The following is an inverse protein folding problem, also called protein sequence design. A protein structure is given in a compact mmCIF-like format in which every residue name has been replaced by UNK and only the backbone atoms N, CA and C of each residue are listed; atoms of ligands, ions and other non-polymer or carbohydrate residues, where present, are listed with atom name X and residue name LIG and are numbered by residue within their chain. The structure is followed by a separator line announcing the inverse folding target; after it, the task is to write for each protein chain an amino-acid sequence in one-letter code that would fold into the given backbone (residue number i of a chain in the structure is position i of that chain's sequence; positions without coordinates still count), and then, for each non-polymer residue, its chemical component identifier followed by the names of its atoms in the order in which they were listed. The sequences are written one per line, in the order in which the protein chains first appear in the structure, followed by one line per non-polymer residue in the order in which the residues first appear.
data_IF_881038277022
#
_entry.id   IF_881038277022
#
_cell.length_a   1.000
_cell.length_b   1.000
_cell.length_c   1.000
_cell.angle_alpha   90.00
_cell.angle_beta   90.00
_cell.angle_gamma   90.00
#
_symmetry.space_group_name_H-M   'P 1'
#
loop_
_entity.id
_entity.type
_entity.pdbx_description
1 polymer ?
#
# COMPACT_ATOMS: atom_id res chain seq x y z
N UNK A 1 24.37 -2.91 -27.00
CA UNK A 1 24.69 -1.72 -26.68
C UNK A 1 24.99 -0.43 -27.80
N UNK A 2 25.88 -1.26 -28.63
CA UNK A 2 25.93 -0.27 -29.61
C UNK A 2 24.62 0.16 -30.56
N UNK A 3 24.12 -0.71 -30.86
CA UNK A 3 22.77 -0.23 -31.49
C UNK A 3 21.57 0.33 -30.83
N UNK A 4 21.48 0.35 -29.55
CA UNK A 4 20.89 1.12 -28.60
C UNK A 4 20.98 2.57 -28.76
N UNK A 5 22.35 2.68 -28.50
CA UNK A 5 23.11 4.31 -28.73
C UNK A 5 23.00 4.80 -30.02
N UNK A 6 23.03 4.05 -31.28
CA UNK A 6 22.72 4.81 -32.49
C UNK A 6 21.30 4.65 -32.65
N UNK A 7 20.66 4.48 -32.03
CA UNK A 7 18.79 4.35 -32.07
C UNK A 7 18.72 5.41 -31.32
N UNK A 8 19.26 5.45 -30.09
CA UNK A 8 19.23 7.35 -29.42
C UNK A 8 19.93 8.18 -29.42
N UNK A 9 20.89 7.92 -30.71
CA UNK A 9 21.19 9.24 -31.48
C UNK A 9 20.73 9.31 -33.14
N UNK A 10 19.96 8.46 -33.35
CA UNK A 10 18.93 8.94 -34.53
C UNK A 10 17.79 9.78 -34.24
N UNK A 11 17.01 8.68 -33.25
CA UNK A 11 16.26 9.75 -32.25
C UNK A 11 16.30 11.13 -31.68
N UNK A 12 17.61 11.41 -31.07
CA UNK A 12 18.18 12.44 -30.88
C UNK A 12 18.21 13.85 -31.73
N UNK A 13 18.82 13.12 -32.84
CA UNK A 13 19.39 14.27 -33.90
C UNK A 13 17.71 14.70 -34.45
N UNK A 14 16.71 13.54 -34.92
CA UNK A 14 15.74 13.64 -35.22
C UNK A 14 14.78 14.97 -34.64
N UNK A 15 14.55 14.29 -33.36
CA UNK A 15 14.25 15.66 -32.19
C UNK A 15 14.50 16.44 -32.21
N UNK A 16 16.02 16.79 -32.25
CA UNK A 16 16.46 18.19 -32.35
C UNK A 16 16.33 19.61 -33.75
N UNK A 17 16.73 18.37 -34.90
CA UNK A 17 16.56 18.29 -35.98
C UNK A 17 14.93 19.32 -35.90
N UNK A 18 13.78 18.40 -35.96
CA UNK A 18 12.48 18.76 -35.92
C UNK A 18 11.99 19.78 -34.84
N UNK A 19 12.46 19.97 -34.01
CA UNK A 19 12.36 21.06 -33.14
C UNK A 19 13.03 22.67 -33.22
N UNK A 20 13.93 22.27 -33.48
CA UNK A 20 14.91 23.96 -33.93
C UNK A 20 13.93 24.16 -35.55
N UNK A 21 13.79 23.55 -36.36
CA UNK A 21 13.27 23.64 -37.38
C UNK A 21 11.69 23.93 -37.37
N UNK A 22 11.18 23.42 -36.27
CA UNK A 22 9.58 24.20 -35.38
C UNK A 22 10.08 25.40 -34.84
N UNK A 23 11.04 25.99 -34.27
CA UNK A 23 10.98 26.85 -33.35
C UNK A 23 11.71 28.06 -34.22
N UNK A 24 12.18 27.73 -35.58
CA UNK A 24 13.06 28.82 -36.26
C UNK A 24 12.41 29.09 -37.53
N UNK A 25 11.15 28.42 -38.00
CA UNK A 25 10.28 28.90 -38.85
C UNK A 25 8.69 29.85 -37.95
N UNK A 26 9.26 29.97 -36.85
CA UNK A 26 7.69 30.67 -35.97
C UNK A 26 7.73 31.99 -36.47
N UNK A 27 7.17 32.64 -36.85
CA UNK A 27 6.03 34.30 -37.28
C UNK A 27 5.93 34.18 -35.62
N UNK A 28 6.16 35.80 -35.36
CA UNK A 28 6.05 36.33 -33.99
C UNK A 28 4.37 36.31 -33.55
N UNK A 29 3.48 36.01 -34.88
CA UNK A 29 1.98 35.94 -34.26
C UNK A 29 1.48 34.23 -34.24
N UNK A 30 2.29 33.19 -34.33
CA UNK A 30 2.48 32.43 -33.65
C UNK A 30 2.77 31.80 -32.35
N UNK A 31 3.42 32.67 -32.64
CA UNK A 31 4.49 32.70 -30.57
C UNK A 31 3.33 33.34 -29.99
N UNK A 32 2.68 34.00 -29.97
CA UNK A 32 1.67 35.28 -29.72
C UNK A 32 0.50 34.05 -29.12
N UNK A 33 0.05 33.47 -30.15
CA UNK A 33 -0.83 32.37 -30.53
C UNK A 33 -0.54 31.46 -29.54
N UNK A 34 0.67 30.74 -29.14
CA UNK A 34 1.22 29.81 -28.54
C UNK A 34 1.16 29.93 -27.12
N UNK A 35 1.81 31.53 -26.77
CA UNK A 35 1.83 32.23 -25.48
C UNK A 35 0.12 31.97 -24.63
N UNK A 36 -0.70 31.96 -25.94
CA UNK A 36 -2.61 32.38 -25.66
C UNK A 36 -2.66 31.05 -25.19
N UNK A 37 -2.38 30.21 -25.85
CA UNK A 37 -3.14 29.06 -25.41
C UNK A 37 -2.66 28.24 -24.30
N UNK A 38 -1.04 28.15 -23.68
CA UNK A 38 -0.57 28.04 -22.71
C UNK A 38 -0.63 28.80 -21.74
N UNK A 39 -0.81 30.01 -21.54
CA UNK A 39 -1.44 30.72 -20.46
C UNK A 39 -2.56 30.52 -19.83
N UNK A 40 -3.35 30.36 -21.19
CA UNK A 40 -4.88 29.80 -20.65
C UNK A 40 -4.91 29.07 -20.25
N UNK A 41 -4.72 27.60 -20.53
CA UNK A 41 -4.54 26.60 -19.97
C UNK A 41 -4.15 26.65 -18.62
N UNK A 42 -2.56 26.95 -18.44
CA UNK A 42 -1.93 27.61 -16.92
C UNK A 42 -3.01 27.95 -15.98
N UNK A 43 -3.64 29.08 -16.11
CA UNK A 43 -4.72 29.84 -15.69
C UNK A 43 -6.21 29.21 -15.66
N UNK A 44 -6.55 28.57 -16.17
CA UNK A 44 -7.63 27.12 -16.69
C UNK A 44 -7.78 26.24 -15.39
N UNK A 45 -6.41 25.79 -15.65
CA UNK A 45 -6.11 24.18 -14.73
C UNK A 45 -6.47 24.01 -12.95
N UNK A 46 -6.35 25.01 -12.78
CA UNK A 46 -5.93 25.38 -11.23
C UNK A 46 -7.62 25.04 -10.78
N UNK A 47 -8.24 25.87 -11.83
CA UNK A 47 -10.29 26.33 -11.48
C UNK A 47 -10.64 24.91 -11.58
N UNK A 48 -10.13 23.56 -12.70
CA UNK A 48 -10.68 22.92 -13.41
C UNK A 48 -10.66 21.71 -11.70
N UNK A 49 -9.11 22.14 -11.37
CA UNK A 49 -8.64 20.73 -10.28
C UNK A 49 -9.45 21.35 -9.08
N UNK A 50 -10.14 22.78 -8.92
CA UNK A 50 -10.79 22.92 -7.31
C UNK A 50 -11.65 22.46 -7.53
N UNK A 51 -13.19 22.58 -9.24
CA UNK A 51 -14.57 22.18 -9.34
C UNK A 51 -14.35 20.60 -8.89
N UNK A 52 -13.24 19.71 -9.87
CA UNK A 52 -13.07 18.26 -9.68
C UNK A 52 -12.76 17.77 -8.30
N UNK A 53 -11.98 18.47 -7.55
CA UNK A 53 -11.71 18.00 -6.19
C UNK A 53 -13.18 18.04 -5.33
N UNK A 54 -13.99 19.44 -5.34
CA UNK A 54 -15.06 19.77 -4.59
C UNK A 54 -16.36 18.69 -5.51
N UNK A 55 -16.35 18.35 -6.22
CA UNK A 55 -17.63 17.44 -6.70
C UNK A 55 -16.90 16.19 -6.05
N UNK A 56 -15.63 15.58 -6.09
CA UNK A 56 -14.88 14.57 -5.43
C UNK A 56 -15.32 14.29 -4.40
N UNK A 57 -15.39 15.67 -3.65
CA UNK A 57 -15.50 15.89 -2.05
C UNK A 57 -17.06 15.68 -1.37
N UNK A 58 -17.93 16.54 -1.94
CA UNK A 58 -18.64 15.99 -2.09
C UNK A 58 -19.50 14.35 -2.04
N UNK A 59 -19.13 13.28 -3.28
CA UNK A 59 -19.49 12.07 -3.52
C UNK A 59 -18.79 11.76 -2.27
N UNK A 60 -17.41 11.65 -1.61
CA UNK A 60 -17.21 11.13 -0.58
C UNK A 60 -18.42 11.53 0.96
N UNK A 61 -18.93 12.37 0.92
CA UNK A 61 -19.69 13.23 1.99
C UNK A 61 -20.99 12.55 1.92
N UNK A 62 -21.67 12.76 0.33
CA UNK A 62 -22.71 11.92 0.33
C UNK A 62 -23.51 10.70 0.75
N UNK A 63 -21.99 9.82 0.49
CA UNK A 63 -22.38 8.60 0.46
C UNK A 63 -22.48 7.59 2.19
N UNK A 64 -22.57 8.25 3.76
CA UNK A 64 -22.60 8.09 4.90
C UNK A 64 -24.02 7.68 5.23
N UNK A 65 -24.95 8.87 4.71
CA UNK A 65 -26.54 9.24 5.00
C UNK A 65 -26.95 8.14 3.91
N UNK A 66 -27.44 8.56 2.69
CA UNK A 66 -28.39 8.09 1.83
C UNK A 66 -28.19 6.99 0.99
N UNK A 67 -27.30 5.65 1.33
CA UNK A 67 -27.49 4.37 1.47
C UNK A 67 -28.36 3.95 2.58
N UNK A 68 -29.14 4.68 3.23
CA UNK A 68 -30.35 4.04 4.22
C UNK A 68 -31.38 3.77 3.41
N UNK A 69 -31.44 3.97 1.85
CA UNK A 69 -32.79 3.74 0.77
C UNK A 69 -32.44 2.38 -0.23
N UNK A 70 -31.56 2.20 -0.54
CA UNK A 70 -30.69 1.57 -1.44
C UNK A 70 -30.78 -0.78 -0.36
N UNK A 71 -31.03 -1.27 -1.19
CA UNK A 71 -30.46 -2.34 -0.61
C UNK A 71 -28.97 -2.40 0.00
N UNK A 72 -29.01 -2.64 1.07
CA UNK A 72 -27.22 -2.60 1.86
C UNK A 72 -26.72 -3.91 1.36
N UNK A 73 -25.30 -3.40 0.74
CA UNK A 73 -24.62 -4.49 0.47
C UNK A 73 -24.64 -5.42 1.81
N UNK A 74 -24.85 -6.30 1.87
CA UNK A 74 -24.43 -7.73 3.23
C UNK A 74 -23.26 -7.60 3.84
N UNK A 75 -22.26 -7.21 3.48
CA UNK A 75 -20.92 -6.61 3.74
C UNK A 75 -20.18 -5.37 3.79
N UNK A 76 -20.02 -5.02 4.75
CA UNK A 76 -19.52 -3.74 4.26
C UNK A 76 -17.87 -3.89 4.43
N UNK A 77 -16.91 -3.60 4.14
CA UNK A 77 -15.80 -3.53 3.86
C UNK A 77 -14.90 -4.16 5.42
N UNK A 78 -15.24 -3.28 6.44
CA UNK A 78 -14.73 -3.55 7.56
C UNK A 78 -15.44 -4.75 8.53
N UNK A 79 -16.50 -5.41 7.92
CA UNK A 79 -17.54 -6.12 8.78
C UNK A 79 -16.55 -7.61 8.51
N UNK A 80 -15.48 -7.65 7.94
CA UNK A 80 -15.02 -9.19 7.53
C UNK A 80 -13.43 -8.52 8.66
N UNK A 81 -13.30 -7.20 9.56
CA UNK A 81 -11.81 -7.22 10.12
C UNK A 81 -12.17 -7.42 11.65
N UNK A 82 -11.82 -8.59 12.23
CA UNK A 82 -12.20 -9.16 13.62
C UNK A 82 -13.21 -10.20 13.50
N UNK A 83 -14.31 -10.60 12.43
CA UNK A 83 -15.11 -11.24 12.79
C UNK A 83 -14.29 -12.93 11.97
N UNK A 84 -13.52 -13.22 11.71
CA UNK A 84 -12.85 -14.31 11.19
C UNK A 84 -11.95 -14.56 12.62
N UNK A 85 -12.73 -15.46 13.23
CA UNK A 85 -11.82 -15.99 14.26
C UNK A 85 -10.84 -17.27 13.29
N UNK A 86 -9.60 -16.72 13.02
CA UNK A 86 -8.40 -18.22 12.50
C UNK A 86 -8.36 -19.09 13.60
N UNK A 87 -8.87 -20.23 13.49
CA UNK A 87 -8.57 -21.56 14.29
C UNK A 87 -7.28 -21.22 14.81
N UNK A 88 -6.93 -21.21 15.76
CA UNK A 88 -5.59 -21.49 16.61
C UNK A 88 -5.15 -22.99 15.97
N UNK A 89 -5.79 -23.68 15.52
CA UNK A 89 -5.93 -24.96 15.35
C UNK A 89 -5.64 -25.82 13.88
N UNK A 90 -5.08 -25.10 12.52
CA UNK A 90 -5.33 -25.77 11.57
C UNK A 90 -3.82 -26.42 11.34
N UNK A 91 -3.54 -27.50 12.34
CA UNK A 91 -2.73 -28.17 11.77
C UNK A 91 -3.03 -29.71 11.84
N UNK A 92 -4.49 -29.88 11.39
CA UNK A 92 -5.36 -31.24 10.25
C UNK A 92 -4.70 -31.02 8.87
N UNK A 93 -4.33 -31.97 8.97
CA UNK A 93 -4.10 -33.03 7.50
C UNK A 93 -4.82 -33.00 6.92
N UNK A 94 -5.26 -32.36 5.63
CA UNK A 94 -6.38 -32.49 4.45
C UNK A 94 -7.59 -32.95 5.00
N UNK A 95 -8.54 -31.87 4.90
CA UNK A 95 -10.02 -31.56 4.62
C UNK A 95 -10.37 -30.85 3.30
N UNK A 96 -10.80 -31.59 2.43
CA UNK A 96 -11.18 -30.77 1.24
C UNK A 96 -12.52 -29.60 1.43
N UNK A 97 -12.41 -28.19 1.41
CA UNK A 97 -13.64 -28.01 1.69
C UNK A 97 -13.68 -26.86 0.13
N UNK A 98 -14.33 -27.38 -0.43
CA UNK A 98 -14.89 -27.09 -1.99
C UNK A 98 -15.74 -26.29 -2.13
N UNK A 99 -15.24 -25.29 -2.82
CA UNK A 99 -15.90 -23.25 -2.59
C UNK A 99 -15.12 -22.32 -2.96
N UNK A 100 -14.92 -22.65 -4.14
CA UNK A 100 -15.07 -21.15 -4.98
C UNK A 100 -13.89 -19.95 -4.39
N UNK A 101 -12.37 -20.04 -4.91
CA UNK A 101 -12.02 -18.96 -5.52
C UNK A 101 -10.32 -19.97 -5.68
N UNK A 102 -9.53 -20.56 -6.78
CA UNK A 102 -8.23 -20.39 -6.56
C UNK A 102 -7.59 -18.90 -7.26
N UNK A 103 -7.55 -18.53 -6.18
CA UNK A 103 -7.12 -16.71 -6.30
C UNK A 103 -6.40 -16.13 -5.52
N UNK A 104 -6.21 -16.52 -4.52
CA UNK A 104 -5.12 -16.26 -3.25
C UNK A 104 -3.93 -16.88 -2.47
N UNK A 105 -3.24 -17.89 -3.07
CA UNK A 105 -2.20 -18.97 -2.91
C UNK A 105 -0.84 -18.36 -3.04
N UNK A 106 -0.42 -16.48 -3.28
CA UNK A 106 0.76 -16.40 -3.27
C UNK A 106 1.31 -15.68 -2.53
N UNK A 107 0.95 -15.76 -1.13
CA UNK A 107 1.06 -15.03 -0.23
C UNK A 107 1.18 -15.69 1.02
N UNK A 108 0.48 -17.28 1.20
CA UNK A 108 0.58 -17.35 2.90
C UNK A 108 1.11 -18.27 3.08
N UNK A 109 2.40 -18.74 2.39
CA UNK A 109 3.16 -19.18 3.37
C UNK A 109 4.35 -18.12 3.84
N UNK A 110 4.59 -17.01 3.31
CA UNK A 110 5.19 -15.65 3.44
C UNK A 110 4.31 -15.21 4.56
N UNK A 111 3.13 -15.04 4.97
CA UNK A 111 2.42 -15.07 5.87
C UNK A 111 2.25 -16.05 7.14
N UNK A 112 2.38 -17.48 7.21
CA UNK A 112 2.51 -18.17 8.07
C UNK A 112 4.10 -18.10 8.37
N UNK A 113 5.27 -17.38 7.54
CA UNK A 113 6.59 -17.39 7.94
C UNK A 113 6.61 -16.46 9.24
N UNK A 114 5.89 -15.38 8.97
CA UNK A 114 5.88 -14.12 9.41
C UNK A 114 5.47 -14.15 10.97
N UNK A 115 4.18 -15.28 10.90
CA UNK A 115 3.57 -15.49 12.46
C UNK A 115 4.51 -16.28 13.03
N UNK A 116 5.10 -17.50 12.52
CA UNK A 116 5.89 -18.03 13.19
C UNK A 116 7.30 -17.91 14.20
N UNK A 117 7.96 -16.32 13.01
CA UNK A 117 8.91 -15.64 13.58
C UNK A 117 8.67 -15.18 14.94
N UNK A 118 7.27 -14.16 14.72
CA UNK A 118 6.73 -13.38 15.70
C UNK A 118 6.41 -14.09 16.93
N UNK A 119 5.53 -15.60 16.86
CA UNK A 119 5.11 -16.24 18.08
C UNK A 119 7.02 -16.67 18.54
N UNK A 120 8.09 -17.11 17.94
CA UNK A 120 9.16 -17.68 19.02
C UNK A 120 9.57 -16.31 19.30
N UNK A 121 9.43 -15.38 18.89
CA UNK A 121 9.99 -14.22 19.34
C UNK A 121 9.38 -13.72 20.88
N UNK A 122 8.27 -14.02 20.84
CA UNK A 122 7.53 -14.04 21.97
C UNK A 122 7.61 -15.18 23.04
N UNK A 123 7.44 -16.32 22.76
CA UNK A 123 7.93 -17.36 23.42
C UNK A 123 9.60 -17.26 24.17
N UNK A 124 10.59 -16.40 23.41
CA UNK A 124 11.59 -16.31 24.37
C UNK A 124 11.84 -15.05 24.67
N UNK A 125 11.29 -14.44 24.38
CA UNK A 125 10.76 -13.04 25.50
C UNK A 125 10.22 -13.68 26.96
N UNK A 126 9.17 -14.42 26.71
CA UNK A 126 8.25 -15.06 27.98
C UNK A 126 9.70 -16.20 29.00
N UNK A 127 10.18 -16.61 27.91
CA UNK A 127 11.64 -17.40 28.75
C UNK A 127 12.41 -16.59 29.48
N UNK A 128 12.70 -15.64 28.71
CA UNK A 128 13.69 -14.79 29.53
C UNK A 128 13.06 -14.48 30.72
N UNK A 129 11.68 -13.49 30.70
CA UNK A 129 11.33 -12.84 32.18
C UNK A 129 10.48 -14.10 32.54
N UNK A 130 10.49 -15.61 32.64
CA UNK A 130 10.36 -16.45 33.58
C UNK A 130 11.89 -16.91 34.48
N UNK A 131 13.24 -16.90 33.64
CA UNK A 131 14.65 -16.64 33.81
C UNK A 131 14.49 -15.70 34.97
N UNK A 132 14.66 -14.16 34.66
CA UNK A 132 14.75 -13.77 35.90
C UNK A 132 13.21 -13.69 37.22
N UNK A 133 12.30 -14.01 36.75
CA UNK A 133 11.39 -14.20 37.84
C UNK A 133 12.29 -15.68 39.05
N UNK A 134 12.55 -16.52 38.30
CA UNK A 134 13.14 -17.86 39.14
C UNK A 134 14.63 -17.42 39.54
N UNK A 135 15.20 -16.67 39.32
CA UNK A 135 16.80 -15.76 39.77
C UNK A 135 16.35 -14.77 41.16
N UNK A 136 15.26 -14.24 41.05
CA UNK A 136 14.61 -13.18 42.29
C UNK A 136 14.00 -14.62 43.38
N UNK A 137 13.06 -15.28 42.79
CA UNK A 137 12.51 -16.32 44.12
C UNK A 137 14.07 -16.89 44.20
N UNK A 138 15.21 -17.36 43.86
CA UNK A 138 16.25 -18.27 44.09
C UNK A 138 16.71 -17.69 45.09
N UNK A 139 16.95 -16.11 44.99
CA UNK A 139 17.66 -15.24 45.87
C UNK A 139 17.23 -14.81 47.13
N UNK A 140 15.81 -14.92 47.19
CA UNK A 140 15.06 -14.73 47.96
C UNK A 140 15.57 -15.50 48.95
N UNK A 141 15.64 -16.90 49.26
CA UNK A 141 15.80 -18.10 49.60
C UNK A 141 17.65 -18.69 50.13
N UNK A 142 18.00 -17.80 49.29
CA UNK A 142 19.66 -17.70 49.49
C UNK A 142 19.76 -17.11 51.16
N UNK A 143 19.07 -15.93 51.33
CA UNK A 143 19.22 -15.16 52.48
C UNK A 143 18.57 -16.20 53.65
N UNK A 144 17.92 -17.10 53.56
CA UNK A 144 17.55 -18.18 55.19
C UNK A 144 18.55 -19.52 54.52
N UNK A 145 19.69 -19.23 54.23
CA UNK A 145 20.39 -20.68 54.30
C UNK A 145 21.93 -20.22 54.62
N UNK A 146 22.08 -19.02 55.94
CA UNK A 146 23.20 -19.06 56.41
C UNK A 146 22.97 -20.56 57.64
N UNK A 147 23.85 -21.14 57.39
CA UNK A 147 23.98 -22.68 58.21
C UNK A 147 24.49 -22.15 59.62
N UNK A 148 23.74 -22.15 60.57
CA UNK A 148 24.62 -22.82 61.77
C UNK A 148 24.71 -24.52 61.67
#
# INVERSE_FOLDING_TARGET
MAAVLDLLNIAWTRFSTNLRGTLDGMSYEKWIRLVIIVGAYCLLRPYLMKLAGNAQMKQHETKPEDEWLGPKPKVQPNTLRGQVEIPEDSDDEGVEATGSTTATEWGKKARKRQRNVLKKLIDVEEKRLAELQEDDEDKDIEEFLVKE
#
